data_IF_621692205828
#
_entry.id   IF_621692205828
#
_cell.length_a   1.000
_cell.length_b   1.000
_cell.length_c   1.000
_cell.angle_alpha   90.00
_cell.angle_beta   90.00
_cell.angle_gamma   90.00
#
_symmetry.space_group_name_H-M   'P 1'
#
loop_
_entity.id
_entity.type
_entity.pdbx_description
1 polymer ?
#
# COMPACT_ATOMS: atom_id res chain seq x y z
N UNK A 1 19.90 7.33 -8.40
CA UNK A 1 19.24 8.61 -7.96
C UNK A 1 18.15 8.72 -8.36
N UNK A 2 17.05 9.11 -7.32
CA UNK A 2 15.48 8.91 -8.26
C UNK A 2 15.57 10.40 -8.80
N UNK A 3 14.72 10.08 -10.47
CA UNK A 3 14.48 11.57 -10.79
C UNK A 3 13.27 12.41 -10.18
N UNK A 4 13.47 13.58 -10.84
CA UNK A 4 12.14 14.27 -10.08
C UNK A 4 10.44 13.91 -10.20
N UNK A 5 10.79 13.08 -11.42
CA UNK A 5 9.26 12.63 -11.90
C UNK A 5 9.20 11.79 -11.23
N UNK A 6 9.61 10.25 -10.61
CA UNK A 6 9.99 9.64 -9.88
C UNK A 6 9.43 9.82 -8.26
N UNK A 7 9.77 11.04 -7.80
CA UNK A 7 9.45 11.42 -6.28
C UNK A 7 8.16 12.27 -6.67
N UNK A 8 7.57 12.46 -7.83
CA UNK A 8 6.52 12.89 -7.62
C UNK A 8 5.17 11.98 -7.84
N UNK A 9 5.62 10.65 -8.56
CA UNK A 9 5.17 9.65 -8.68
C UNK A 9 4.93 8.74 -7.15
N UNK A 10 5.86 8.78 -6.23
CA UNK A 10 5.90 8.03 -5.20
C UNK A 10 4.87 9.35 -4.19
N UNK A 11 4.96 10.29 -4.30
CA UNK A 11 3.96 11.26 -3.60
C UNK A 11 2.75 11.54 -3.68
N UNK A 12 2.23 10.91 -5.12
CA UNK A 12 0.97 10.95 -5.52
C UNK A 12 0.28 9.56 -5.14
N UNK A 13 0.94 8.21 -5.13
CA UNK A 13 1.00 6.99 -4.60
C UNK A 13 0.84 7.05 -2.99
N UNK A 14 1.58 7.80 -2.71
CA UNK A 14 1.57 7.66 -0.81
C UNK A 14 0.01 8.68 -0.52
N UNK A 15 -0.10 10.27 -0.65
CA UNK A 15 -1.13 10.88 -0.69
C UNK A 15 -2.30 10.07 -1.28
N UNK A 16 -2.33 9.56 -2.32
CA UNK A 16 -3.71 8.67 -3.08
C UNK A 16 -4.46 7.07 -1.80
N UNK A 17 -3.14 6.83 -1.15
CA UNK A 17 -3.62 5.65 -0.67
C UNK A 17 -3.78 6.33 1.30
N UNK A 18 -3.23 7.11 1.46
CA UNK A 18 -3.25 7.57 2.33
C UNK A 18 -4.56 8.11 2.27
N UNK A 19 -5.25 8.76 1.94
CA UNK A 19 -6.61 9.04 1.24
C UNK A 19 -7.47 8.59 1.22
N UNK A 20 -7.52 7.18 0.85
CA UNK A 20 -8.58 6.00 0.40
C UNK A 20 -8.66 5.58 2.01
N UNK A 21 -7.43 5.01 3.12
CA UNK A 21 -7.48 4.39 4.23
C UNK A 21 -7.93 5.66 4.61
N UNK A 22 -7.98 6.72 5.37
CA UNK A 22 -8.54 7.81 5.94
C UNK A 22 -10.18 8.09 5.63
N UNK A 23 -10.26 8.32 4.64
CA UNK A 23 -11.67 8.26 3.86
C UNK A 23 -12.97 7.63 3.99
N UNK A 24 -11.86 6.07 3.48
CA UNK A 24 -12.51 4.84 4.15
C UNK A 24 -12.17 4.13 5.61
N UNK A 25 -11.76 5.11 6.34
CA UNK A 25 -11.78 4.34 7.50
C UNK A 25 -12.80 3.32 8.56
N UNK A 26 -14.29 3.53 8.33
CA UNK A 26 -14.93 2.97 8.65
C UNK A 26 -15.00 1.28 8.27
N UNK A 27 -14.52 1.61 6.66
CA UNK A 27 -14.69 0.27 5.81
C UNK A 27 -13.19 -0.55 5.83
N UNK A 28 -11.92 0.20 6.53
CA UNK A 28 -10.42 -0.26 6.17
C UNK A 28 -10.42 -0.95 7.86
N UNK A 29 -11.02 -0.61 8.81
CA UNK A 29 -10.95 -1.23 9.93
C UNK A 29 -11.95 -1.70 10.74
N UNK A 30 -12.51 -2.47 9.95
CA UNK A 30 -13.22 -3.82 9.77
C UNK A 30 -12.52 -4.87 10.41
N UNK A 31 -13.25 -6.11 12.07
CA UNK A 31 -12.48 -7.18 12.05
C UNK A 31 -12.41 -7.90 10.38
N UNK A 32 -13.13 -7.55 9.48
CA UNK A 32 -12.78 -8.47 7.98
C UNK A 32 -12.45 -6.79 7.25
N UNK A 33 -11.44 -7.01 7.17
CA UNK A 33 -10.42 -5.83 6.66
C UNK A 33 -10.46 -5.49 4.85
N UNK A 34 -11.24 -4.62 4.82
CA UNK A 34 -11.52 -4.99 3.57
C UNK A 34 -10.79 -3.18 3.06
N UNK A 35 -9.59 -3.26 2.30
CA UNK A 35 -9.05 -2.16 2.09
C UNK A 35 -8.84 -1.81 0.75
N UNK A 36 -9.71 -0.95 0.09
CA UNK A 36 -9.58 -0.44 -1.08
C UNK A 36 -8.29 0.18 -1.61
N UNK A 37 -7.79 0.13 -0.50
CA UNK A 37 -6.29 1.19 -1.43
C UNK A 37 -5.34 -0.17 -1.28
N UNK A 38 -5.73 -1.51 -0.79
CA UNK A 38 -4.57 -2.56 -1.67
C UNK A 38 -4.49 -2.69 -2.86
N UNK A 39 -5.52 -2.24 -4.03
CA UNK A 39 -5.82 -1.77 -5.00
C UNK A 39 -4.26 -1.17 -5.82
N UNK A 40 -4.18 -0.42 -5.45
CA UNK A 40 -2.84 0.70 -5.37
C UNK A 40 -1.50 -0.48 -5.81
N UNK A 41 -1.73 -1.44 -4.63
CA UNK A 41 0.10 -2.22 -4.64
C UNK A 41 0.66 -2.93 -5.93
N UNK A 42 -0.79 -3.27 -7.18
CA UNK A 42 -0.60 -3.62 -8.06
C UNK A 42 0.32 -3.12 -8.98
N UNK A 43 -0.06 -1.69 -8.44
CA UNK A 43 0.47 -0.50 -9.81
C UNK A 43 1.67 -0.52 -9.31
N UNK A 44 2.45 -1.31 -8.43
CA UNK A 44 4.19 -1.42 -8.04
C UNK A 44 4.92 -2.04 -9.41
N UNK A 45 3.84 -2.75 -10.12
CA UNK A 45 4.13 -3.75 -11.49
C UNK A 45 4.59 -2.58 -12.25
N UNK A 46 3.41 -1.56 -12.31
CA UNK A 46 3.92 -0.69 -13.21
C UNK A 46 4.94 0.54 -13.15
N UNK A 47 4.96 0.74 -12.03
CA UNK A 47 5.59 2.12 -11.69
C UNK A 47 6.68 1.70 -10.94
N UNK A 48 7.28 0.40 -10.94
CA UNK A 48 8.48 0.13 -9.77
C UNK A 48 8.59 0.47 -8.43
N UNK A 49 9.94 1.08 -8.03
CA UNK A 49 10.22 1.66 -6.67
C UNK A 49 9.17 2.75 -6.11
N UNK A 50 9.16 3.94 -7.09
CA UNK A 50 8.14 5.26 -7.16
C UNK A 50 6.87 4.44 -6.16
N UNK A 51 5.94 3.37 -6.80
CA UNK A 51 4.98 3.19 -6.25
C UNK A 51 5.24 2.45 -5.05
N UNK A 52 6.24 1.34 -5.09
CA UNK A 52 6.25 0.52 -3.47
C UNK A 52 6.64 1.09 -2.33
N UNK A 53 7.22 2.38 -2.44
CA UNK A 53 8.12 3.64 -1.32
C UNK A 53 6.82 4.20 -1.62
N UNK A 54 6.39 4.94 -2.28
CA UNK A 54 4.55 5.35 -2.22
C UNK A 54 3.46 5.01 -1.33
N UNK A 55 3.44 3.76 -1.87
CA UNK A 55 2.05 3.06 -1.04
C UNK A 55 2.33 2.53 0.50
N UNK A 56 3.74 2.26 0.50
CA UNK A 56 4.67 1.95 1.69
C UNK A 56 4.25 3.14 3.02
N UNK A 57 4.70 4.34 2.57
CA UNK A 57 5.03 5.87 3.40
C UNK A 57 3.58 6.07 3.29
N UNK A 58 2.45 5.81 2.37
CA UNK A 58 1.21 6.15 2.24
C UNK A 58 0.05 5.23 3.39
N UNK A 59 0.75 3.94 3.62
CA UNK A 59 0.25 3.09 4.54
C UNK A 59 0.82 3.26 6.05
N UNK A 60 1.85 3.48 6.22
CA UNK A 60 2.26 4.08 7.71
C UNK A 60 1.72 5.49 8.11
N UNK A 61 1.80 6.53 6.89
CA UNK A 61 0.50 7.88 7.67
C UNK A 61 -0.52 7.67 7.96
N UNK A 62 -1.18 6.93 6.77
CA UNK A 62 -2.59 6.25 7.03
C UNK A 62 -2.97 5.31 8.28
N UNK A 63 -2.20 4.66 9.11
CA UNK A 63 -2.92 3.97 10.20
C UNK A 63 -2.16 4.37 11.29
N UNK A 64 -1.32 5.58 11.09
CA UNK A 64 -1.02 6.52 12.24
C UNK A 64 -1.69 7.57 12.20
N UNK A 65 -2.35 8.23 11.27
CA UNK A 65 -3.28 9.10 11.15
C UNK A 65 -5.03 8.68 11.88
N UNK A 66 -5.24 7.37 11.04
CA UNK A 66 -6.30 6.56 11.21
C UNK A 66 -6.41 5.92 12.62
N UNK A 67 -5.54 5.50 13.17
CA UNK A 67 -5.43 4.79 14.94
C UNK A 67 -5.87 5.95 15.77
N UNK A 68 -5.00 7.21 15.45
CA UNK A 68 -4.98 8.26 16.52
C UNK A 68 -6.51 8.89 16.24
N UNK A 69 -7.13 9.50 15.46
CA UNK A 69 -8.32 10.23 14.61
C UNK A 69 -9.62 9.10 15.17
N UNK A 70 -9.76 7.86 14.90
CA UNK A 70 -10.41 7.08 14.92
C UNK A 70 -10.52 5.66 16.14
N UNK A 71 -9.14 5.35 16.63
CA UNK A 71 -9.77 4.40 17.48
C UNK A 71 -8.81 5.38 18.95
N UNK A 72 -8.42 5.95 19.02
CA UNK A 72 -8.03 6.94 20.13
C UNK A 72 -6.65 6.38 20.79
N UNK A 73 -5.47 5.84 19.50
CA UNK A 73 -4.79 5.43 19.47
C UNK A 73 -4.03 4.58 18.27
N UNK A 74 -2.72 4.71 17.88
CA UNK A 74 -2.50 4.07 16.98
C UNK A 74 -1.59 3.06 17.71
N UNK A 75 -1.70 1.76 17.88
CA UNK A 75 -0.86 0.63 17.75
C UNK A 75 0.46 0.36 17.04
N UNK A 76 1.52 0.64 17.23
CA UNK A 76 3.13 0.69 16.81
C UNK A 76 3.02 -0.34 15.52
N UNK A 77 2.28 -1.47 16.40
CA UNK A 77 2.24 -2.80 15.49
C UNK A 77 1.50 -2.67 14.42
N UNK A 78 0.13 -1.75 14.18
CA UNK A 78 -0.50 -1.52 13.08
C UNK A 78 0.29 -1.13 12.28
N UNK A 79 0.94 0.00 12.66
CA UNK A 79 1.55 0.94 11.28
C UNK A 79 3.02 0.54 10.87
N UNK A 80 3.30 -0.31 11.72
CA UNK A 80 5.13 -0.81 11.27
C UNK A 80 4.79 -1.98 10.62
N UNK A 81 3.44 -2.85 11.43
CA UNK A 81 2.68 -4.38 10.43
C UNK A 81 2.63 -3.87 9.34
N UNK A 82 1.31 -3.52 9.41
CA UNK A 82 0.83 -2.74 7.85
C UNK A 82 1.64 -1.76 6.59
N UNK A 83 2.77 -1.45 7.07
CA UNK A 83 3.62 -0.75 6.42
C UNK A 83 4.42 -1.99 5.76
N UNK A 84 5.25 -2.91 6.55
CA UNK A 84 6.16 -3.59 6.27
C UNK A 84 5.16 -5.18 5.17
N UNK A 85 3.76 -5.15 5.96
CA UNK A 85 2.97 -6.18 4.46
C UNK A 85 2.79 -5.57 3.41
N UNK A 86 2.79 -4.08 3.34
CA UNK A 86 1.97 -3.45 1.88
C UNK A 86 3.86 -3.65 0.94
N UNK A 87 4.80 -3.70 2.05
CA UNK A 87 5.90 -3.15 1.05
C UNK A 87 6.15 -4.64 0.82
N UNK A 88 5.98 -5.70 1.55
CA UNK A 88 6.85 -7.36 1.01
C UNK A 88 5.57 -7.46 -0.19
N UNK A 89 4.48 -6.95 -0.22
CA UNK A 89 2.96 -7.30 -0.60
C UNK A 89 3.34 -6.61 -2.36
N UNK A 90 4.21 -5.51 -2.51
CA UNK A 90 4.32 -4.44 -3.96
C UNK A 90 5.86 -4.65 -3.95
N UNK A 91 7.05 -5.27 -3.01
CA UNK A 91 7.93 -5.31 -3.47
C UNK A 91 7.76 -7.31 -4.33
N UNK A 92 7.26 -8.15 -3.62
CA UNK A 92 7.41 -9.68 -4.40
C UNK A 92 6.27 -9.63 -5.40
N UNK A 93 5.41 -9.01 -5.62
CA UNK A 93 4.34 -8.08 -6.38
C UNK A 93 5.14 -7.81 -7.96
N UNK A 94 6.74 -6.47 -7.77
CA UNK A 94 7.43 -6.10 -8.74
C UNK A 94 8.57 -7.41 -8.82
N UNK A 95 8.80 -7.82 -8.02
CA UNK A 95 9.72 -9.34 -8.94
C UNK A 95 9.38 -10.38 -9.19
N UNK A 96 7.94 -10.86 -8.82
CA UNK A 96 7.07 -11.81 -9.90
C UNK A 96 7.04 -11.50 -11.07
N UNK A 97 6.74 -10.23 -11.43
CA UNK A 97 6.70 -9.01 -12.98
C UNK A 97 7.86 -9.49 -13.78
N UNK A 98 8.52 -9.32 -13.16
CA UNK A 98 9.73 -9.21 -13.72
C UNK A 98 10.18 -10.82 -14.36
N UNK A 99 9.64 -11.93 -13.59
CA UNK A 99 9.42 -13.22 -14.65
C UNK A 99 8.69 -13.56 -14.91
N UNK A 100 7.92 -12.90 -15.91
CA UNK A 100 6.48 -12.41 -17.09
C UNK A 100 5.89 -13.91 -17.09
N UNK A 101 5.75 -14.12 -15.79
CA UNK A 101 4.68 -15.01 -15.73
C UNK A 101 3.36 -14.23 -15.50
N UNK A 102 2.17 -13.78 -16.12
CA UNK A 102 1.17 -13.34 -16.16
C UNK A 102 0.15 -13.63 -15.36
N UNK A 103 0.32 -14.86 -15.52
CA UNK A 103 -0.99 -15.69 -14.42
C UNK A 103 -0.46 -15.36 -12.99
N UNK A 104 0.74 -15.63 -12.77
CA UNK A 104 1.23 -15.71 -11.23
C UNK A 104 0.93 -14.34 -11.03
N UNK A 105 1.40 -13.63 -11.31
CA UNK A 105 1.42 -11.66 -11.23
C UNK A 105 -0.60 -11.42 -10.74
N UNK A 106 -1.22 -12.22 -11.19
CA UNK A 106 -2.63 -11.90 -11.70
C UNK A 106 -2.59 -12.41 -9.95
N UNK A 107 -3.00 -13.63 -9.79
CA UNK A 107 -3.14 -14.63 -8.91
C UNK A 107 -2.32 -13.76 -7.26
N UNK A 108 -1.15 -13.60 -7.61
CA UNK A 108 -0.56 -12.59 -6.80
C UNK A 108 -1.30 -11.24 -6.30
N UNK A 109 -1.43 -10.44 -6.87
CA UNK A 109 -2.49 -9.40 -6.75
C UNK A 109 -3.57 -9.83 -6.52
N UNK A 110 -4.80 -11.05 -6.36
CA UNK A 110 -5.63 -11.40 -5.71
C UNK A 110 -5.45 -11.31 -4.44
N UNK A 111 -4.58 -12.45 -4.11
CA UNK A 111 -4.06 -12.66 -2.78
C UNK A 111 -3.86 -11.89 -1.74
N UNK A 112 -2.90 -10.31 -2.57
CA UNK A 112 -2.80 -9.21 -1.99
C UNK A 112 -4.03 -8.03 -1.65
N UNK A 113 -4.99 -8.64 -2.44
CA UNK A 113 -6.51 -7.37 -2.47
C UNK A 113 -7.86 -8.22 -1.63
N UNK A 114 -7.25 -9.47 -0.82
CA UNK A 114 -8.11 -10.32 0.19
C UNK A 114 -7.84 -10.23 1.41
#
# INVERSE_FOLDING_TARGET
MFSKREVVYGSVFAGVYAALVIVLAPISFLPIQVRIADALIPLSILYGWPAIIGVTVGCSVANFIAGQVFFGGSTIIDVVGGSLANFCAAYVGWLIARNKSKSVVFLATLIQAT
#
